data_IF_298677713134
#
_entry.id   IF_298677713134
#
_cell.length_a   1.000
_cell.length_b   1.000
_cell.length_c   1.000
_cell.angle_alpha   90.00
_cell.angle_beta   90.00
_cell.angle_gamma   90.00
#
_symmetry.space_group_name_H-M   'P 1'
#
loop_
_entity.id
_entity.type
_entity.pdbx_description
1 polymer ?
#
# COMPACT_ATOMS: atom_id res chain seq x y z
N UNK A 1 18.85 -11.14 -5.78
CA UNK A 1 17.62 -10.47 -5.34
C UNK A 1 17.61 -9.78 -6.50
N UNK A 2 15.98 -9.29 -7.21
CA UNK A 2 16.17 -9.43 -8.17
C UNK A 2 16.34 -7.98 -8.86
N UNK A 3 18.11 -7.96 -9.13
CA UNK A 3 18.54 -6.86 -10.43
C UNK A 3 17.80 -7.06 -11.42
N UNK A 4 16.57 -7.91 -11.97
CA UNK A 4 16.15 -7.93 -13.51
C UNK A 4 14.92 -6.87 -13.04
N UNK A 5 14.28 -6.71 -11.90
CA UNK A 5 12.87 -5.76 -11.92
C UNK A 5 13.42 -4.29 -11.93
N UNK A 6 14.98 -4.14 -11.46
CA UNK A 6 14.99 -2.56 -11.45
C UNK A 6 15.42 -1.97 -12.46
N UNK A 7 16.29 -3.39 -13.13
CA UNK A 7 16.84 -3.63 -14.47
C UNK A 7 15.82 -3.30 -15.42
N UNK A 8 14.26 -3.86 -15.34
CA UNK A 8 13.06 -3.38 -16.17
C UNK A 8 12.94 -1.88 -15.80
N UNK A 9 12.72 -1.42 -14.84
CA UNK A 9 12.18 0.05 -14.80
C UNK A 9 13.19 0.80 -15.08
N UNK A 10 14.36 0.64 -15.11
CA UNK A 10 15.53 1.03 -15.47
C UNK A 10 15.26 1.83 -16.87
N UNK A 11 14.64 1.05 -17.65
CA UNK A 11 14.77 1.15 -19.32
C UNK A 11 13.16 1.39 -19.61
N UNK A 12 12.01 1.51 -19.03
CA UNK A 12 11.03 1.67 -18.90
C UNK A 12 11.26 3.41 -18.58
N UNK A 13 12.01 3.54 -17.80
CA UNK A 13 12.34 5.17 -17.49
C UNK A 13 12.92 5.95 -18.83
N UNK A 14 13.88 5.05 -19.29
CA UNK A 14 14.69 5.39 -20.47
C UNK A 14 13.87 5.66 -21.78
N UNK A 15 12.42 5.06 -21.74
CA UNK A 15 11.52 5.06 -22.96
C UNK A 15 10.56 6.01 -22.86
N UNK A 16 10.10 6.07 -21.17
CA UNK A 16 9.84 8.04 -20.48
C UNK A 16 10.59 9.02 -21.21
N UNK A 17 11.83 9.07 -20.87
CA UNK A 17 12.53 10.06 -20.83
C UNK A 17 13.16 10.31 -22.80
N UNK A 18 12.58 9.48 -23.57
CA UNK A 18 12.48 9.75 -24.95
C UNK A 18 11.41 10.21 -25.34
N UNK A 19 10.57 9.71 -25.05
CA UNK A 19 8.67 9.87 -25.06
C UNK A 19 8.47 11.57 -25.00
N UNK A 20 8.76 11.77 -23.57
CA UNK A 20 8.47 13.21 -23.07
C UNK A 20 9.88 14.14 -22.64
N UNK A 21 10.50 14.24 -23.15
CA UNK A 21 12.04 15.11 -22.69
C UNK A 21 11.95 16.36 -21.46
N UNK A 22 10.31 17.03 -21.54
CA UNK A 22 10.65 17.81 -20.70
C UNK A 22 10.26 17.36 -19.39
N UNK A 23 9.87 15.67 -19.11
CA UNK A 23 10.57 14.88 -17.70
C UNK A 23 11.20 14.46 -17.49
N UNK A 24 12.67 14.46 -18.51
CA UNK A 24 13.79 14.18 -18.33
C UNK A 24 14.60 14.33 -16.96
N UNK A 25 14.39 15.59 -16.53
CA UNK A 25 15.17 16.21 -15.32
C UNK A 25 14.51 15.41 -14.25
N UNK A 26 12.73 15.70 -14.37
CA UNK A 26 12.25 14.98 -12.79
C UNK A 26 12.59 13.73 -13.16
N UNK A 27 12.67 12.32 -13.70
CA UNK A 27 12.49 10.99 -13.89
C UNK A 27 14.17 10.72 -13.79
N UNK A 28 15.17 11.61 -14.40
CA UNK A 28 16.55 11.75 -13.66
C UNK A 28 16.62 11.28 -12.01
N UNK A 29 16.24 12.62 -11.61
CA UNK A 29 16.37 12.91 -10.31
C UNK A 29 16.10 11.74 -9.28
N UNK A 30 14.79 11.24 -9.83
CA UNK A 30 14.11 10.21 -8.85
C UNK A 30 14.14 8.62 -9.05
N UNK A 31 14.72 8.15 -10.38
CA UNK A 31 14.58 6.88 -11.00
C UNK A 31 16.30 6.88 -11.40
N UNK A 32 16.68 7.51 -12.18
CA UNK A 32 18.03 7.37 -12.96
C UNK A 32 18.85 7.77 -12.58
N UNK A 33 19.30 8.64 -11.90
CA UNK A 33 20.30 8.78 -10.75
C UNK A 33 20.79 7.81 -9.78
N UNK A 34 19.16 6.43 -8.94
CA UNK A 34 19.76 6.50 -8.03
C UNK A 34 20.38 4.79 -8.42
N UNK A 35 20.97 4.07 -7.24
CA UNK A 35 21.49 2.99 -7.33
C UNK A 35 20.86 2.02 -7.55
N UNK A 36 19.67 1.64 -6.62
CA UNK A 36 18.61 0.63 -6.57
C UNK A 36 17.18 0.58 -6.57
N UNK A 37 16.18 0.40 -5.62
CA UNK A 37 14.54 0.36 -6.00
C UNK A 37 14.38 0.86 -4.64
N UNK A 38 15.40 0.59 -3.86
CA UNK A 38 15.21 1.09 -2.45
C UNK A 38 15.53 2.76 -2.26
N UNK A 39 16.73 3.20 -3.09
CA UNK A 39 16.86 4.62 -2.94
C UNK A 39 15.60 5.74 -4.08
N UNK A 40 15.50 4.83 -5.35
CA UNK A 40 14.23 5.30 -5.92
C UNK A 40 13.01 5.79 -5.09
N UNK A 41 12.16 4.55 -4.61
CA UNK A 41 11.51 4.61 -3.52
C UNK A 41 11.92 5.87 -2.67
N UNK A 42 12.85 5.73 -1.87
CA UNK A 42 13.17 6.91 -0.77
C UNK A 42 13.06 8.57 -1.38
N UNK A 43 13.57 8.65 -2.20
CA UNK A 43 13.90 9.44 -3.43
C UNK A 43 12.41 10.23 -3.80
N UNK A 44 11.72 9.45 -4.03
CA UNK A 44 10.13 9.68 -4.92
C UNK A 44 9.25 9.91 -3.32
N UNK A 45 9.22 9.35 -2.38
CA UNK A 45 8.40 9.43 -1.01
C UNK A 45 9.26 10.76 -0.29
N UNK A 46 10.29 10.98 -0.46
CA UNK A 46 11.17 12.21 -0.05
C UNK A 46 10.65 13.73 -0.64
N UNK A 47 10.38 13.47 -1.77
CA UNK A 47 10.03 14.50 -2.64
C UNK A 47 8.62 15.25 -2.59
N UNK A 48 7.45 13.89 -1.92
CA UNK A 48 6.42 13.93 -1.29
C UNK A 48 5.91 14.33 0.51
N UNK A 49 6.77 13.27 0.70
CA UNK A 49 6.09 13.60 2.36
C UNK A 49 6.98 14.45 2.91
N UNK A 50 7.97 15.80 2.54
CA UNK A 50 8.57 16.94 3.27
C UNK A 50 7.80 17.61 3.46
N UNK A 51 8.34 18.58 4.70
CA UNK A 51 7.64 19.13 4.92
C UNK A 51 8.51 20.80 5.38
N UNK A 52 7.91 21.84 5.76
CA UNK A 52 8.61 22.85 6.28
C UNK A 52 9.65 22.20 7.89
N UNK A 53 9.37 21.40 8.81
CA UNK A 53 9.96 21.08 9.64
C UNK A 53 11.14 20.36 9.17
N UNK A 54 11.18 19.37 8.21
CA UNK A 54 11.68 18.07 8.04
C UNK A 54 12.29 18.21 6.47
N UNK A 55 13.54 18.05 6.10
CA UNK A 55 13.42 18.45 4.75
C UNK A 55 13.53 16.94 3.63
N UNK A 56 13.50 17.27 2.05
CA UNK A 56 13.65 16.29 1.82
C UNK A 56 14.53 15.37 2.08
N UNK A 57 15.87 15.62 2.10
CA UNK A 57 17.67 15.44 1.94
C UNK A 57 17.27 14.29 3.40
N UNK A 58 16.79 14.49 4.19
CA UNK A 58 16.21 14.01 5.82
C UNK A 58 15.45 12.87 5.89
N UNK A 59 14.36 13.51 5.08
CA UNK A 59 13.68 12.45 5.31
C UNK A 59 13.73 10.98 4.22
N UNK A 60 15.16 11.13 3.24
CA UNK A 60 15.54 10.54 1.68
C UNK A 60 16.50 9.43 2.73
N UNK A 61 17.36 10.11 3.52
CA UNK A 61 18.36 9.22 4.02
C UNK A 61 17.45 8.57 5.09
N UNK A 62 16.37 8.95 5.85
CA UNK A 62 15.85 8.11 7.09
C UNK A 62 14.53 7.20 6.32
N UNK A 63 14.25 7.01 5.20
CA UNK A 63 13.93 5.67 4.66
C UNK A 63 14.59 4.97 4.41
N UNK A 64 16.00 5.20 3.58
CA UNK A 64 16.78 4.63 3.17
C UNK A 64 17.24 3.96 4.60
N UNK A 65 17.47 4.12 5.22
CA UNK A 65 18.39 3.88 5.98
C UNK A 65 17.16 2.51 7.26
N UNK A 66 15.63 2.98 7.45
CA UNK A 66 15.15 2.35 7.52
C UNK A 66 14.46 0.81 6.55
N UNK A 67 14.68 1.11 5.12
CA UNK A 67 14.60 0.33 4.11
C UNK A 67 15.90 -0.85 4.73
N UNK A 68 16.99 -0.44 4.68
CA UNK A 68 18.30 -1.42 4.18
C UNK A 68 18.09 -2.25 5.98
N UNK A 69 17.82 -1.59 7.11
CA UNK A 69 17.57 -2.13 8.37
C UNK A 69 16.72 -2.98 8.82
N UNK A 70 15.78 -3.52 7.25
CA UNK A 70 14.33 -4.68 7.42
C UNK A 70 14.59 -4.74 6.25
N UNK A 71 15.13 -6.17 6.04
CA UNK A 71 15.60 -6.96 5.21
C UNK A 71 14.29 -7.38 3.73
N UNK A 72 13.15 -7.56 4.79
CA UNK A 72 11.71 -8.20 3.80
C UNK A 72 11.21 -6.88 2.94
N UNK A 73 11.77 -5.73 2.88
CA UNK A 73 11.32 -4.31 2.86
C UNK A 73 11.03 -4.16 1.32
N UNK A 74 12.43 -5.08 0.68
CA UNK A 74 13.02 -4.96 -0.78
C UNK A 74 12.03 -6.08 -1.42
N UNK A 75 11.87 -6.75 -0.96
CA UNK A 75 10.64 -8.14 -1.58
C UNK A 75 9.76 -7.74 -1.64
N UNK A 76 8.95 -7.08 -0.62
CA UNK A 76 7.56 -6.62 -0.44
C UNK A 76 7.09 -5.50 -1.39
N UNK A 77 8.09 -4.76 -1.62
CA UNK A 77 7.76 -3.63 -2.60
C UNK A 77 8.03 -3.92 -3.87
N UNK A 78 8.97 -5.14 -4.51
CA UNK A 78 9.00 -5.63 -5.57
C UNK A 78 7.71 -6.49 -6.23
N UNK A 79 7.24 -7.59 -4.56
CA UNK A 79 5.75 -7.90 -4.84
C UNK A 79 4.91 -7.21 -5.18
N UNK A 80 4.91 -5.99 -4.81
CA UNK A 80 3.68 -4.74 -4.39
C UNK A 80 3.54 -4.37 -6.09
N UNK A 81 5.05 -3.41 -7.03
CA UNK A 81 5.34 -3.37 -7.96
C UNK A 81 4.71 -4.37 -9.13
N UNK A 82 5.15 -5.59 -8.84
CA UNK A 82 4.75 -6.61 -9.81
C UNK A 82 2.87 -7.00 -9.58
N UNK A 83 2.37 -7.27 -8.70
CA UNK A 83 0.95 -7.45 -8.32
C UNK A 83 -0.19 -5.95 -9.02
N UNK A 84 0.71 -4.83 -8.79
CA UNK A 84 0.09 -4.05 -9.41
C UNK A 84 -0.10 -3.74 -10.68
N UNK A 85 1.10 -4.72 -11.36
CA UNK A 85 2.06 -4.65 -13.11
C UNK A 85 0.27 -5.98 -13.44
N UNK A 86 0.21 -6.85 -12.61
CA UNK A 86 -0.26 -7.93 -13.20
C UNK A 86 -1.71 -7.88 -12.96
N UNK A 87 -2.45 -7.04 -11.97
CA UNK A 87 -3.96 -7.31 -11.89
C UNK A 87 -4.22 -5.73 -12.37
N UNK A 88 -3.74 -4.54 -12.33
CA UNK A 88 -4.32 -3.65 -12.72
C UNK A 88 -4.17 -3.05 -14.40
N UNK A 89 -5.34 -3.44 -15.01
CA UNK A 89 -5.52 -3.29 -17.16
C UNK A 89 -4.77 -2.03 -17.02
N UNK A 90 -5.33 -0.80 -16.50
CA UNK A 90 -4.13 0.52 -16.71
C UNK A 90 -3.27 0.40 -16.44
N UNK A 91 -1.85 -0.52 -15.70
CA UNK A 91 -0.92 -0.31 -15.29
C UNK A 91 0.04 -1.04 -16.53
N UNK A 92 0.93 -0.39 -17.36
CA UNK A 92 1.46 -1.18 -18.67
C UNK A 92 2.91 -1.38 -17.98
N UNK A 93 3.18 -0.56 -17.34
CA UNK A 93 4.84 -0.79 -16.65
C UNK A 93 4.99 -0.71 -15.09
N UNK A 94 5.96 -1.40 -14.85
CA UNK A 94 6.39 -1.20 -13.32
C UNK A 94 6.50 -0.05 -13.25
N UNK A 95 7.24 0.76 -13.85
CA UNK A 95 7.51 2.80 -13.33
C UNK A 95 5.73 3.13 -13.04
N UNK A 96 4.59 2.92 -13.59
CA UNK A 96 3.79 3.48 -13.81
C UNK A 96 3.63 3.58 -12.25
N UNK A 97 2.67 2.22 -11.18
CA UNK A 97 2.64 2.44 -9.66
C UNK A 97 4.02 3.19 -8.75
N UNK A 98 4.93 3.16 -9.59
CA UNK A 98 6.49 3.21 -8.83
C UNK A 98 6.15 5.26 -8.49
N UNK A 99 5.93 5.47 -9.55
CA UNK A 99 6.26 7.78 -9.88
C UNK A 99 4.58 7.81 -9.92
N UNK A 100 3.60 6.96 -10.06
CA UNK A 100 2.02 7.94 -10.21
C UNK A 100 1.28 7.71 -8.98
N UNK A 101 1.31 6.20 -8.80
CA UNK A 101 -0.02 5.59 -7.91
C UNK A 101 0.09 5.84 -6.49
N UNK A 102 -0.45 6.60 -5.96
CA UNK A 102 -0.33 6.86 -4.56
C UNK A 102 -0.73 5.74 -3.50
N UNK A 103 -1.56 4.72 -4.34
CA UNK A 103 -1.91 3.84 -3.28
C UNK A 103 -0.33 2.71 -2.90
N UNK A 104 0.45 3.01 -4.05
CA UNK A 104 1.74 2.18 -4.21
C UNK A 104 2.82 2.76 -3.34
N UNK A 105 2.71 4.73 -3.24
CA UNK A 105 3.48 5.27 -2.62
C UNK A 105 2.85 5.55 -1.27
N UNK A 106 1.66 4.93 -1.01
CA UNK A 106 1.01 5.51 0.81
C UNK A 106 1.26 3.91 1.42
N UNK A 107 1.90 2.40 0.35
CA UNK A 107 1.99 1.17 1.15
C UNK A 107 3.18 1.26 1.39
N UNK A 108 4.06 1.99 0.65
CA UNK A 108 5.67 1.77 0.61
C UNK A 108 5.85 2.84 2.09
N UNK A 109 4.99 3.88 2.33
CA UNK A 109 5.61 4.80 3.55
C UNK A 109 5.05 4.18 4.86
N UNK A 110 3.75 3.37 4.43
CA UNK A 110 3.57 2.06 5.82
C UNK A 110 5.22 1.13 6.09
N UNK A 111 5.19 0.89 4.70
CA UNK A 111 6.74 -0.25 5.12
C UNK A 111 7.29 -0.01 5.59
N UNK A 112 8.17 1.75 5.89
CA UNK A 112 8.63 2.02 6.88
C UNK A 112 8.25 2.26 8.12
N UNK A 113 7.24 2.74 8.32
CA UNK A 113 6.13 3.50 9.56
C UNK A 113 6.39 1.92 10.30
N UNK A 114 6.13 0.55 9.92
CA UNK A 114 5.70 -0.40 10.38
C UNK A 114 7.22 -1.31 10.68
N UNK A 115 8.14 -0.86 9.82
CA UNK A 115 9.69 -1.27 10.37
C UNK A 115 9.94 -0.39 12.07
N UNK A 116 9.32 1.20 11.92
CA UNK A 116 9.73 1.77 13.18
C UNK A 116 9.36 1.23 14.29
N UNK A 117 8.37 1.21 13.86
CA UNK A 117 7.10 0.72 15.01
C UNK A 117 7.50 -0.24 15.74
N UNK A 118 8.08 -1.04 14.94
CA UNK A 118 8.19 -2.96 15.05
C UNK A 118 9.78 -2.66 15.89
N UNK A 119 10.68 -1.70 15.84
CA UNK A 119 11.80 -1.17 16.47
C UNK A 119 11.84 -0.49 17.68
N UNK A 120 10.76 -0.30 18.05
CA UNK A 120 10.23 0.63 19.38
C UNK A 120 10.25 2.04 19.21
N UNK A 121 10.64 2.25 17.62
CA UNK A 121 10.46 3.81 17.22
C UNK A 121 9.27 4.61 17.04
N UNK A 122 8.34 4.54 18.03
CA UNK A 122 6.94 5.23 17.50
C UNK A 122 6.48 6.22 17.33
N UNK A 123 6.77 7.38 17.95
CA UNK A 123 6.85 8.57 17.22
C UNK A 123 7.24 8.92 15.78
N UNK A 124 8.35 8.35 15.48
CA UNK A 124 8.70 8.53 13.86
C UNK A 124 7.76 7.37 13.08
N UNK A 125 7.49 6.35 13.54
CA UNK A 125 5.96 5.42 12.87
C UNK A 125 4.97 6.29 12.95
N UNK A 126 4.43 6.86 13.77
CA UNK A 126 3.51 7.95 13.60
C UNK A 126 3.37 9.05 13.13
N UNK A 127 4.67 9.89 13.23
CA UNK A 127 4.81 10.41 11.62
C UNK A 127 4.87 10.48 10.47
N UNK A 128 5.31 9.22 10.28
CA UNK A 128 4.72 8.49 8.83
C UNK A 128 3.89 8.41 8.37
N UNK A 129 2.97 7.41 9.24
CA UNK A 129 1.45 7.52 9.05
C UNK A 129 1.18 8.88 8.87
N UNK A 130 1.29 10.13 10.07
CA UNK A 130 0.13 11.39 9.49
C UNK A 130 1.12 12.25 8.14
N UNK A 131 1.86 11.95 7.54
CA UNK A 131 2.31 12.57 6.45
C UNK A 131 1.41 11.96 5.15
N UNK A 132 1.45 10.04 5.36
CA UNK A 132 1.25 9.42 4.25
C UNK A 132 -0.41 9.59 4.06
N UNK A 133 -1.51 10.14 5.24
CA UNK A 133 -2.63 11.09 5.35
C UNK A 133 -2.79 12.32 5.10
N UNK A 134 -1.93 13.02 5.11
CA UNK A 134 -2.22 14.31 4.81
C UNK A 134 -1.78 14.18 3.01
N UNK A 135 -0.70 13.83 2.50
CA UNK A 135 -0.44 13.65 1.37
C UNK A 135 -1.12 12.69 0.50
N UNK A 136 -1.11 11.28 0.93
CA UNK A 136 -1.55 10.47 -0.05
C UNK A 136 -3.70 10.07 0.40
N UNK A 137 -3.40 10.93 1.54
CA UNK A 137 -5.17 10.25 1.85
C UNK A 137 -5.71 8.87 2.25
N UNK A 138 -4.07 8.46 2.63
CA UNK A 138 -4.43 6.73 2.88
C UNK A 138 -3.84 6.97 4.43
N UNK A 139 -4.34 6.29 5.55
CA UNK A 139 -4.06 5.86 6.82
C UNK A 139 -4.08 4.75 7.24
N UNK A 140 -2.95 4.47 7.83
CA UNK A 140 -2.75 2.91 7.44
C UNK A 140 -1.94 2.86 8.94
N UNK A 141 -2.24 2.10 10.13
CA UNK A 141 -1.65 2.18 11.44
C UNK A 141 -0.59 1.46 11.01
N UNK A 142 1.09 1.66 11.76
CA UNK A 142 2.53 1.37 11.83
C UNK A 142 2.16 -0.03 12.42
N UNK A 143 1.22 -0.62 13.53
CA UNK A 143 1.15 -1.89 13.94
C UNK A 143 0.34 -2.89 13.08
N UNK A 144 -0.74 -2.46 12.55
CA UNK A 144 -0.88 -3.26 11.20
C UNK A 144 -0.22 -4.46 10.22
N UNK A 145 -0.18 -5.31 10.08
CA UNK A 145 0.46 -6.54 9.14
C UNK A 145 0.14 -6.51 8.05
N UNK A 146 0.97 -6.39 7.06
CA UNK A 146 0.28 -6.32 5.83
C UNK A 146 1.42 -6.97 4.87
N UNK A 147 1.08 -7.97 4.60
CA UNK A 147 2.03 -9.23 3.39
C UNK A 147 2.34 -8.19 2.55
N UNK A 148 3.36 -8.89 1.54
CA UNK A 148 3.63 -8.59 -0.11
C UNK A 148 3.04 -8.14 -0.97
N UNK A 149 2.63 -8.25 -2.14
CA UNK A 149 1.76 -8.52 -3.19
C UNK A 149 0.34 -8.16 -3.15
N UNK A 150 0.30 -6.47 -2.34
CA UNK A 150 -1.09 -5.93 -1.99
C UNK A 150 -0.98 -4.63 -3.26
N UNK A 151 -2.51 -4.43 -3.41
CA UNK A 151 -2.36 -3.71 -4.40
C UNK A 151 -3.64 -2.59 -3.57
N UNK A 152 -3.13 -1.02 -3.55
CA UNK A 152 -4.66 -0.08 -3.11
C UNK A 152 -4.26 0.63 -4.19
N UNK A 153 -5.68 0.03 -5.04
CA UNK A 153 -6.51 0.91 -5.98
C UNK A 153 -6.98 2.55 -6.24
N UNK A 154 -6.28 3.65 -6.73
CA UNK A 154 -7.02 4.81 -6.46
C UNK A 154 -6.54 5.43 -4.57
N UNK A 155 -6.99 4.60 -3.79
CA UNK A 155 -6.32 4.54 -2.40
C UNK A 155 -7.26 5.59 -1.57
N UNK A 156 -7.38 6.55 -2.48
CA UNK A 156 -8.19 7.89 -1.53
C UNK A 156 -9.32 7.61 -0.12
N UNK A 157 -8.73 8.01 0.99
CA UNK A 157 -9.50 7.58 1.99
C UNK A 157 -9.63 5.76 2.43
N UNK A 158 -8.80 5.28 1.86
CA UNK A 158 -8.59 3.86 2.68
C UNK A 158 -7.86 4.27 4.48
N UNK A 159 -8.42 3.28 4.96
CA UNK A 159 -8.27 2.92 6.66
C UNK A 159 -7.65 2.07 7.15
N UNK A 160 -6.87 2.08 7.58
CA UNK A 160 -6.43 0.57 7.88
C UNK A 160 -6.02 0.63 9.26
N UNK A 161 -6.90 -0.29 10.47
CA UNK A 161 -6.67 -0.12 11.95
C UNK A 161 -5.49 -1.05 12.70
N UNK A 162 -4.79 -0.79 13.63
CA UNK A 162 -3.57 -0.53 14.34
C UNK A 162 -3.64 -2.44 14.42
N UNK A 163 -4.92 -3.05 14.66
CA UNK A 163 -4.72 -4.75 14.86
C UNK A 163 -5.33 -5.72 13.21
N UNK A 164 -5.26 -4.86 12.33
CA UNK A 164 -5.31 -5.17 11.31
C UNK A 164 -4.31 -6.29 10.43
N UNK A 165 -4.42 -7.55 9.88
CA UNK A 165 -3.96 -8.72 9.41
C UNK A 165 -4.40 -8.50 8.00
N UNK A 166 -3.39 -8.32 7.29
CA UNK A 166 -3.34 -8.59 5.62
C UNK A 166 -2.93 -9.38 4.91
N UNK A 167 -3.17 -10.34 4.46
CA UNK A 167 -2.22 -11.44 3.38
C UNK A 167 -2.08 -11.20 1.94
N UNK A 168 -1.10 -11.63 1.47
CA UNK A 168 -0.88 -11.30 0.17
C UNK A 168 -2.16 -11.61 -1.37
N UNK A 169 -1.73 -10.64 -2.43
CA UNK A 169 -2.37 -11.17 -3.30
C UNK A 169 -4.03 -10.47 -3.12
N UNK A 170 -3.94 -9.03 -1.86
CA UNK A 170 -5.21 -8.36 -1.84
C UNK A 170 -5.18 -7.20 -2.80
N UNK A 171 -6.64 -6.80 -3.18
CA UNK A 171 -6.69 -6.09 -3.85
C UNK A 171 -7.97 -4.75 -2.81
N UNK A 172 -7.64 -3.79 -2.50
CA UNK A 172 -8.43 -2.62 -1.98
C UNK A 172 -8.51 -1.34 -2.57
N UNK A 173 -9.27 -1.40 -2.86
CA UNK A 173 -10.11 -0.14 -3.50
C UNK A 173 -10.35 1.19 -2.60
N UNK A 174 -10.14 2.58 -3.72
CA UNK A 174 -10.76 4.04 -2.29
C UNK A 174 -11.73 3.80 -1.52
N UNK A 175 -11.41 4.35 -0.43
CA UNK A 175 -12.59 4.67 0.43
C UNK A 175 -12.83 3.90 1.44
N UNK A 176 -11.87 2.05 1.54
CA UNK A 176 -12.09 1.70 2.05
C UNK A 176 -12.04 1.44 3.57
N UNK A 177 -12.49 1.40 4.69
CA UNK A 177 -12.12 1.66 6.16
C UNK A 177 -12.39 -0.22 6.79
N UNK A 178 -10.96 -0.45 7.43
CA UNK A 178 -10.95 -1.98 7.72
C UNK A 178 -10.82 -1.41 9.72
N UNK A 179 -11.85 -1.36 9.67
CA UNK A 179 -11.61 -0.67 11.57
C UNK A 179 -12.28 -1.63 12.62
N UNK A 180 -12.16 -1.26 13.92
CA UNK A 180 -12.69 -1.49 15.21
C UNK A 180 -14.11 -1.54 15.65
N UNK A 181 -14.31 -2.47 16.32
CA UNK A 181 -15.59 -2.09 16.87
C UNK A 181 -15.84 -1.95 18.69
N UNK A 182 -16.14 -0.87 18.87
CA UNK A 182 -16.08 -1.05 20.40
C UNK A 182 -14.81 -0.55 21.22
N UNK A 183 -14.36 -0.74 22.52
CA UNK A 183 -13.11 -0.06 23.32
C UNK A 183 -12.21 -1.01 23.69
N UNK A 184 -12.14 -2.38 23.20
CA UNK A 184 -11.26 -3.52 24.06
C UNK A 184 -9.67 -3.07 23.20
N UNK A 185 -9.18 -3.45 23.65
CA UNK A 185 -7.30 -3.13 23.39
C UNK A 185 -6.90 -3.89 22.95
N UNK A 186 -7.40 -5.32 22.66
CA UNK A 186 -7.05 -6.36 22.02
C UNK A 186 -7.04 -6.12 20.35
N UNK A 187 -7.43 -7.12 19.58
CA UNK A 187 -7.80 -7.95 18.42
C UNK A 187 -9.07 -7.39 18.39
N UNK A 188 -9.31 -6.11 17.47
CA UNK A 188 -10.70 -5.82 17.16
C UNK A 188 -10.35 -5.22 16.02
N UNK A 189 -9.76 -5.44 15.12
CA UNK A 189 -9.68 -5.05 13.49
C UNK A 189 -9.50 -6.56 12.71
N UNK A 190 -10.30 -5.89 11.50
CA UNK A 190 -10.40 -7.96 10.55
C UNK A 190 -8.70 -7.94 10.00
N UNK A 191 -9.43 -9.58 10.21
CA UNK A 191 -8.12 -9.90 9.01
C UNK A 191 -8.59 -10.47 7.63
N UNK A 192 -7.89 -10.13 6.68
CA UNK A 192 -7.79 -10.06 5.34
C UNK A 192 -6.94 -11.07 5.01
N UNK A 193 -7.42 -12.16 4.13
CA UNK A 193 -6.89 -13.75 3.55
C UNK A 193 -6.77 -13.42 2.38
N UNK A 194 -5.69 -14.20 1.46
CA UNK A 194 -4.87 -14.06 0.55
C UNK A 194 -6.37 -14.13 -0.40
N UNK A 195 -5.54 -13.38 -1.67
CA UNK A 195 -6.72 -13.09 -2.76
C UNK A 195 -7.77 -12.71 -2.54
N UNK A 196 -8.11 -12.03 -1.31
CA UNK A 196 -9.64 -11.45 -0.95
C UNK A 196 -9.42 -9.91 -1.94
N UNK A 197 -10.87 -9.51 -2.82
CA UNK A 197 -11.12 -8.02 -3.11
C UNK A 197 -11.85 -7.54 -2.30
N UNK A 198 -11.85 -6.23 -2.24
CA UNK A 198 -12.44 -5.07 -1.23
C UNK A 198 -12.42 -3.79 -2.31
N UNK A 199 -13.77 -3.71 -2.96
CA UNK A 199 -14.27 -2.96 -3.92
C UNK A 199 -14.32 -1.29 -3.05
N UNK A 200 -14.70 -0.55 -3.60
CA UNK A 200 -14.56 0.81 -3.27
C UNK A 200 -15.89 1.20 -1.85
N UNK A 201 -15.52 2.30 -1.17
CA UNK A 201 -16.38 2.53 -0.24
C UNK A 201 -17.34 1.45 0.60
N UNK A 202 -16.23 0.42 0.92
CA UNK A 202 -16.73 -0.78 1.51
C UNK A 202 -16.03 -0.15 2.78
N UNK A 203 -17.07 -1.10 4.23
CA UNK A 203 -16.70 -0.79 5.62
C UNK A 203 -16.76 -2.08 6.03
N UNK A 204 -15.76 -2.60 6.61
CA UNK A 204 -15.64 -3.80 7.42
C UNK A 204 -15.07 -3.19 8.97
N UNK A 205 -15.94 -3.97 10.07
CA UNK A 205 -15.92 -3.53 11.23
C UNK A 205 -15.42 -4.78 11.56
N UNK A 206 -14.79 -4.79 13.17
CA UNK A 206 -14.89 -5.94 14.34
C UNK A 206 -13.33 -6.63 13.77
N UNK A 207 -13.77 -7.55 14.92
CA UNK A 207 -12.86 -8.89 14.72
C UNK A 207 -12.84 -10.06 13.89
N UNK A 208 -13.25 -9.85 12.60
CA UNK A 208 -13.96 -10.90 11.85
C UNK A 208 -12.99 -11.23 10.59
N UNK A 209 -13.05 -12.04 10.00
CA UNK A 209 -12.24 -12.09 8.64
C UNK A 209 -12.96 -12.62 7.51
N UNK A 210 -12.05 -12.02 6.49
CA UNK A 210 -12.57 -11.84 5.03
C UNK A 210 -11.41 -12.86 4.47
N UNK A 211 -12.15 -14.46 4.15
CA UNK A 211 -12.06 -15.13 3.89
C UNK A 211 -11.15 -15.52 2.32
N UNK A 212 -10.13 -16.34 1.72
CA UNK A 212 -9.33 -16.42 0.82
C UNK A 212 -10.16 -16.03 -0.84
N UNK A 213 -9.99 -15.64 -1.02
CA UNK A 213 -10.53 -15.46 -2.37
C UNK A 213 -11.55 -14.71 -2.40
N UNK A 214 -11.96 -14.22 -1.62
CA UNK A 214 -13.74 -13.89 -1.10
C UNK A 214 -13.63 -12.09 -1.57
N UNK A 215 -14.88 -11.41 -1.77
CA UNK A 215 -15.00 -10.40 -2.91
C UNK A 215 -15.98 -9.28 -2.06
N UNK A 216 -15.28 -8.41 -1.43
CA UNK A 216 -16.62 -7.39 -0.72
C UNK A 216 -16.96 -6.24 -1.97
N UNK A 217 -18.39 -6.32 -2.65
CA UNK A 217 -18.65 -5.56 -3.50
C UNK A 217 -18.95 -3.89 -2.72
N UNK A 218 -18.64 -2.91 -3.96
CA UNK A 218 -18.45 -2.05 -4.06
C UNK A 218 -19.34 -1.08 -2.81
N UNK A 219 -19.06 -0.13 -1.92
CA UNK A 219 -20.24 0.23 -0.66
C UNK A 219 -20.81 -0.56 0.44
N UNK A 220 -20.20 -1.68 0.55
CA UNK A 220 -21.04 -2.99 1.40
C UNK A 220 -20.27 -2.72 2.97
N UNK A 221 -21.20 -2.90 3.56
CA UNK A 221 -21.01 -2.84 5.70
C UNK A 221 -20.98 -4.27 5.97
N UNK A 222 -19.79 -4.93 6.06
CA UNK A 222 -19.32 -6.41 6.69
C UNK A 222 -19.05 -5.79 8.59
N UNK A 223 -19.80 -6.97 8.89
CA UNK A 223 -19.90 -7.00 10.11
C UNK A 223 -20.12 -8.24 10.81
N UNK A 224 -19.90 -9.14 9.91
CA UNK A 224 -19.81 -10.83 10.45
C UNK A 224 -18.76 -11.23 9.02
N UNK A 225 -17.83 -12.45 9.76
CA UNK A 225 -16.86 -12.92 8.79
C UNK A 225 -17.41 -13.31 7.55
N UNK A 226 -16.60 -13.71 6.17
CA UNK A 226 -16.81 -14.04 5.03
C UNK A 226 -16.49 -15.16 4.63
N UNK A 227 -16.49 -16.18 4.20
CA UNK A 227 -16.14 -17.29 3.59
C UNK A 227 -15.25 -17.50 2.69
N UNK A 228 -14.58 -18.09 2.16
CA UNK A 228 -13.56 -18.40 1.52
C UNK A 228 -14.52 -18.47 -0.08
N UNK A 229 -13.99 -18.01 -1.26
CA UNK A 229 -14.46 -17.51 -1.96
C UNK A 229 -16.13 -17.05 -2.36
N UNK A 230 -16.45 -16.23 -1.53
CA UNK A 230 -18.03 -15.83 -0.98
C UNK A 230 -17.49 -14.32 -1.90
N UNK A 231 -18.61 -14.08 -2.24
CA UNK A 231 -19.28 -12.47 -2.71
C UNK A 231 -20.42 -12.02 -1.51
N UNK A 232 -19.99 -11.02 -1.10
CA UNK A 232 -20.63 -10.06 -0.13
C UNK A 232 -21.33 -8.72 -0.72
N UNK A 233 -22.40 -8.59 -0.33
CA UNK A 233 -22.61 -7.31 -0.98
C UNK A 233 -24.09 -6.26 -0.04
N UNK A 234 -24.30 -5.12 -0.17
CA UNK A 234 -25.37 -4.54 1.12
C UNK A 234 -24.93 -4.34 2.02
N UNK A 235 -25.97 -3.17 2.78
CA UNK A 235 -26.27 -2.75 3.92
C UNK A 235 -27.12 -3.36 4.69
N UNK A 236 -26.59 -3.97 6.13
CA UNK A 236 -25.47 -4.77 6.14
C UNK A 236 -25.31 -5.70 4.99
N UNK A 237 -24.36 -6.09 4.84
CA UNK A 237 -23.87 -7.05 3.45
C UNK A 237 -24.00 -8.83 4.04
N UNK A 238 -24.78 -9.00 2.56
CA UNK A 238 -25.52 -10.34 2.73
C UNK A 238 -24.38 -10.94 1.54
N UNK A 239 -24.32 -12.38 1.73
CA UNK A 239 -23.73 -13.82 0.45
C UNK A 239 -24.56 -13.13 -0.59
N UNK A 240 -23.91 -13.12 -2.20
CA UNK A 240 -24.73 -13.16 -3.27
C UNK A 240 -24.69 -14.62 -3.17
N UNK A 241 -26.31 -15.07 -3.69
CA UNK A 241 -26.72 -16.20 -4.48
C UNK A 241 -26.80 -16.11 -5.84
N UNK A 242 -25.68 -16.98 -6.28
CA UNK A 242 -25.61 -16.75 -7.71
C UNK A 242 -27.16 -17.28 -8.38
N UNK A 243 -27.96 -16.16 -8.53
CA UNK A 243 -29.12 -16.36 -9.06
C UNK A 243 -29.02 -17.12 -11.12
N UNK A 244 -29.42 -18.22 -11.30
CA UNK A 244 -29.39 -18.53 -12.37
C UNK A 244 -30.00 -17.62 -13.39
#
# INVERSE_FOLDING_TARGET
>A
MDRELWKTIKKEIKLREDAEPSLGPFLHSLISSQTDLLAAVASILSSKLHSDALSATDIKRFILEVYRECDHIEAALEEDLAFFKDNDPACDYLSTPLLFYKGFLGLATYRAANCLWKNDRHTMALFFQNRASEVFGIDIHPAANIAGAVMMDHATGIVIGQTCNIESEVSIFQGVTLGGTGSDSGKRHPDVKKGATIYASSTILGNIEIGEGSTIAAGSLVLKSVKPGITVAGIPAKELTNSN
#
